data_IF_771609602565
#
_entry.id   IF_771609602565
#
_cell.length_a   1.000
_cell.length_b   1.000
_cell.length_c   1.000
_cell.angle_alpha   90.00
_cell.angle_beta   90.00
_cell.angle_gamma   90.00
#
_symmetry.space_group_name_H-M   'P 1'
#
loop_
_entity.id
_entity.type
_entity.pdbx_description
1 polymer ?
#
# COMPACT_ATOMS: atom_id res chain seq x y z
N UNK A 1 2.23 -1.67 2.19
CA UNK A 1 3.42 -0.44 1.85
C UNK A 1 4.69 -0.85 2.50
N UNK A 2 5.51 -1.00 1.76
CA UNK A 2 6.82 -1.32 2.37
C UNK A 2 8.14 0.12 1.61
N UNK A 3 8.38 0.08 2.97
CA UNK A 3 9.46 1.52 3.64
C UNK A 3 10.61 1.27 3.12
N UNK A 4 11.23 1.34 2.26
CA UNK A 4 12.50 0.76 1.65
C UNK A 4 13.78 1.77 1.79
N UNK A 5 14.58 1.62 2.70
CA UNK A 5 15.75 2.74 2.50
C UNK A 5 16.18 3.08 0.88
N UNK A 6 16.37 4.36 0.78
CA UNK A 6 17.39 4.52 -1.21
C UNK A 6 18.18 4.64 -0.86
N UNK A 7 18.44 3.79 -2.39
CA UNK A 7 20.40 3.78 -2.18
C UNK A 7 21.25 4.87 -2.13
N UNK A 8 22.84 4.57 -1.55
CA UNK A 8 23.03 5.69 -2.03
C UNK A 8 23.65 6.45 -3.29
N UNK A 9 23.90 7.41 -3.86
CA UNK A 9 24.54 7.72 -5.15
C UNK A 9 25.68 7.37 -4.93
N UNK A 10 26.27 7.26 -6.00
CA UNK A 10 27.49 7.24 -6.46
C UNK A 10 28.32 8.33 -6.37
N UNK A 11 29.79 8.70 -5.22
CA UNK A 11 29.98 10.02 -4.86
C UNK A 11 30.33 10.52 -6.03
N UNK A 12 29.89 11.96 -6.22
CA UNK A 12 30.31 12.82 -7.19
C UNK A 12 31.93 13.77 -6.38
N UNK A 13 32.68 14.06 -7.42
CA UNK A 13 33.80 14.55 -7.46
C UNK A 13 33.50 15.92 -6.13
N UNK A 14 34.56 15.72 -5.55
CA UNK A 14 34.53 16.85 -4.01
C UNK A 14 34.30 18.37 -4.36
N UNK A 15 33.24 19.11 -3.71
CA UNK A 15 33.55 20.64 -3.51
C UNK A 15 32.75 20.63 -1.88
N UNK A 16 33.64 21.64 -1.74
CA UNK A 16 33.45 22.18 -0.34
C UNK A 16 32.16 22.35 0.60
N UNK A 17 32.92 22.02 2.18
CA UNK A 17 31.66 21.75 3.29
C UNK A 17 29.95 22.31 2.89
N UNK A 18 29.45 21.83 2.15
CA UNK A 18 27.75 21.83 1.96
C UNK A 18 27.22 21.55 3.60
N UNK A 19 26.36 22.19 3.71
CA UNK A 19 25.32 22.03 4.62
C UNK A 19 24.74 20.28 4.39
N UNK A 20 25.09 19.49 5.49
CA UNK A 20 24.68 18.13 5.36
C UNK A 20 23.32 17.91 5.08
N UNK A 21 22.85 17.28 3.54
CA UNK A 21 22.19 17.08 2.51
C UNK A 21 20.74 17.15 3.65
N UNK A 22 19.62 17.35 3.33
CA UNK A 22 18.10 17.15 4.34
C UNK A 22 18.04 15.51 4.39
N UNK A 23 18.05 15.08 5.11
CA UNK A 23 18.11 13.99 5.29
C UNK A 23 16.74 13.27 4.26
N UNK A 24 17.55 12.33 3.04
CA UNK A 24 16.28 11.99 2.17
C UNK A 24 15.20 10.98 2.86
N UNK A 25 13.54 11.96 2.20
CA UNK A 25 13.13 10.94 2.41
C UNK A 25 12.49 9.35 2.17
N UNK A 26 11.79 8.97 3.06
CA UNK A 26 12.31 6.96 2.82
C UNK A 26 11.08 7.18 1.59
N UNK A 27 11.80 5.49 0.55
CA UNK A 27 11.11 5.11 -0.42
C UNK A 27 9.92 4.53 -0.19
N UNK A 28 9.12 5.02 -0.48
CA UNK A 28 8.07 3.97 -0.32
C UNK A 28 7.01 3.42 -1.61
N UNK A 29 7.17 1.93 -1.08
CA UNK A 29 6.52 1.05 -2.09
C UNK A 29 4.83 0.81 -1.85
N UNK A 30 3.84 0.65 -2.87
CA UNK A 30 2.46 -0.07 -2.20
C UNK A 30 3.25 -1.56 -2.76
N UNK A 31 2.04 -2.31 -1.94
CA UNK A 31 2.03 -4.04 -2.43
C UNK A 31 0.62 -4.27 -1.86
N UNK A 32 0.21 -4.41 -2.38
CA UNK A 32 -0.17 -5.08 -3.54
C UNK A 32 -0.43 -3.18 -4.27
N UNK A 33 -0.07 -3.29 -5.60
CA UNK A 33 0.37 -1.89 -6.53
C UNK A 33 -1.72 -1.05 -6.64
N UNK A 34 -1.67 -0.14 -6.45
CA UNK A 34 -3.05 0.46 -7.02
C UNK A 34 -2.98 1.28 -7.90
N UNK A 35 -3.72 0.97 -8.78
CA UNK A 35 -4.36 1.43 -10.12
C UNK A 35 -3.80 3.18 -10.45
N UNK A 36 -4.82 3.64 -9.57
CA UNK A 36 -5.59 5.30 -9.43
C UNK A 36 -5.24 5.93 -8.37
N UNK A 37 -4.30 5.37 -7.50
CA UNK A 37 -4.55 6.34 -5.96
C UNK A 37 -2.93 6.68 -6.17
N UNK A 38 -2.18 8.22 -6.38
CA UNK A 38 -1.26 8.46 -6.18
C UNK A 38 -0.77 8.44 -4.70
N UNK A 39 0.66 7.79 -4.18
CA UNK A 39 1.38 7.80 -3.39
C UNK A 39 1.85 9.28 -3.09
N UNK A 40 1.39 10.39 -1.80
CA UNK A 40 2.54 11.50 -1.53
C UNK A 40 2.91 11.49 -0.68
N UNK A 41 4.17 11.12 -0.74
CA UNK A 41 5.50 11.09 0.42
C UNK A 41 5.58 12.33 1.07
N UNK A 42 5.08 12.64 2.02
CA UNK A 42 5.96 13.78 2.76
C UNK A 42 6.29 13.61 4.42
N UNK A 43 6.86 12.43 3.93
CA UNK A 43 7.39 11.55 5.38
C UNK A 43 8.72 12.33 5.34
N UNK A 44 9.60 12.61 6.73
CA UNK A 44 10.46 13.62 7.14
C UNK A 44 11.51 12.17 7.68
N UNK A 45 12.49 12.19 6.74
CA UNK A 45 13.90 10.47 7.99
C UNK A 45 14.81 11.86 8.36
N UNK A 46 14.80 11.79 9.96
CA UNK A 46 15.14 12.24 11.50
C UNK A 46 16.16 11.30 11.54
N UNK A 47 16.74 11.58 12.14
CA UNK A 47 18.62 11.15 13.00
C UNK A 47 17.79 10.04 14.17
N UNK A 48 17.95 8.65 14.64
CA UNK A 48 17.62 7.95 15.88
C UNK A 48 17.26 6.96 16.21
N UNK A 49 17.39 6.25 16.84
CA UNK A 49 16.80 5.16 16.84
C UNK A 49 15.45 4.55 16.32
N UNK A 50 15.45 3.48 15.67
CA UNK A 50 13.67 3.14 15.13
C UNK A 50 13.39 2.79 16.63
N UNK A 51 11.89 3.18 16.79
CA UNK A 51 11.01 2.90 17.83
C UNK A 51 10.33 1.59 17.79
N UNK A 52 10.09 0.77 18.62
CA UNK A 52 9.25 -0.33 18.46
C UNK A 52 8.00 -0.12 17.62
N UNK A 53 7.88 0.96 18.26
CA UNK A 53 6.08 1.13 17.54
C UNK A 53 6.23 2.50 16.55
N UNK A 54 7.17 2.36 15.89
CA UNK A 54 7.70 3.28 14.75
C UNK A 54 6.65 4.22 13.78
N UNK A 55 5.23 2.89 13.61
CA UNK A 55 4.33 3.65 12.89
C UNK A 55 3.67 4.63 13.52
N UNK A 56 3.46 4.36 14.86
CA UNK A 56 2.99 5.78 15.54
C UNK A 56 3.23 6.89 15.15
N UNK A 57 4.52 7.49 14.82
CA UNK A 57 5.27 8.51 14.22
C UNK A 57 5.23 9.43 13.27
N UNK A 58 3.82 8.12 12.09
CA UNK A 58 3.71 8.43 10.86
C UNK A 58 2.06 8.50 10.89
N UNK A 59 1.29 9.32 9.74
CA UNK A 59 -0.01 9.48 9.56
C UNK A 59 0.04 9.26 8.12
N UNK A 60 -1.73 8.52 7.98
CA UNK A 60 -2.28 7.96 6.48
C UNK A 60 -3.34 8.65 6.30
N UNK A 61 -3.28 9.92 5.04
CA UNK A 61 -4.38 10.37 5.09
C UNK A 61 -5.29 10.13 3.19
N UNK A 62 -6.56 9.09 3.35
CA UNK A 62 -6.88 9.38 1.97
C UNK A 62 -7.35 10.55 1.69
N UNK A 63 -7.42 10.85 0.64
CA UNK A 63 -7.98 12.50 0.01
C UNK A 63 -8.69 12.20 -1.50
N UNK A 64 -9.74 12.78 -1.75
CA UNK A 64 -9.46 12.77 -2.85
C UNK A 64 -10.00 14.11 -3.49
N UNK A 65 -9.15 14.63 -4.75
CA UNK A 65 -8.52 16.28 -5.15
C UNK A 65 -9.15 15.87 -6.42
N UNK A 66 -9.27 17.51 -7.02
CA UNK A 66 -9.60 17.37 -8.24
C UNK A 66 -8.74 16.44 -9.41
N UNK A 67 -7.65 16.49 -9.07
CA UNK A 67 -6.49 15.87 -9.70
C UNK A 67 -6.76 14.06 -9.89
N UNK A 68 -7.79 13.81 -8.57
CA UNK A 68 -7.82 12.23 -8.72
C UNK A 68 -7.56 12.05 -6.78
N UNK A 69 -7.41 10.38 -6.33
CA UNK A 69 -7.05 10.25 -5.06
C UNK A 69 -5.75 9.98 -4.88
N UNK A 70 -6.02 10.31 -3.78
CA UNK A 70 -4.03 10.33 -3.30
C UNK A 70 -4.02 9.71 -1.86
N UNK A 71 -2.87 8.89 -1.18
CA UNK A 71 -2.54 8.71 -0.22
C UNK A 71 -1.19 9.40 -0.10
N UNK A 72 -1.46 10.29 1.00
CA UNK A 72 -0.96 11.34 1.79
C UNK A 72 0.17 10.43 2.90
N UNK A 73 0.99 10.85 3.00
CA UNK A 73 1.56 9.66 4.13
C UNK A 73 2.76 11.06 4.48
N UNK A 74 2.63 11.06 6.37
CA UNK A 74 3.40 12.33 6.46
C UNK A 74 4.01 11.93 7.94
N UNK A 75 4.71 12.51 8.95
CA UNK A 75 5.05 12.29 10.06
C UNK A 75 6.54 12.11 9.98
N UNK A 76 7.35 11.27 10.89
CA UNK A 76 8.89 11.21 11.03
C UNK A 76 9.17 9.63 10.97
N UNK A 77 9.87 9.51 9.91
CA UNK A 77 10.57 8.17 9.78
C UNK A 77 12.57 8.19 10.57
N UNK A 78 12.83 7.38 11.46
CA UNK A 78 13.82 7.28 11.57
C UNK A 78 15.25 6.63 10.58
N UNK A 79 16.03 6.96 10.50
CA UNK A 79 17.22 6.59 9.67
C UNK A 79 17.65 5.00 10.10
N UNK A 80 17.88 4.49 11.21
CA UNK A 80 18.20 3.70 11.84
C UNK A 80 16.84 2.27 11.72
N UNK A 81 15.28 2.78 10.98
CA UNK A 81 14.39 1.86 10.57
C UNK A 81 14.37 0.30 9.82
N UNK A 82 15.55 1.00 9.04
CA UNK A 82 15.76 -0.35 8.41
C UNK A 82 14.45 -0.36 6.84
N UNK A 83 14.16 -1.86 6.81
CA UNK A 83 12.77 -1.89 6.06
C UNK A 83 11.66 -2.18 6.74
N UNK A 84 10.47 -1.64 6.88
CA UNK A 84 9.23 -1.90 7.38
C UNK A 84 7.81 -2.40 6.34
N UNK A 85 7.23 -3.02 7.19
CA UNK A 85 5.55 -3.02 6.00
C UNK A 85 4.91 -2.60 7.24
N UNK A 86 4.20 -1.33 6.68
CA UNK A 86 2.97 -0.46 6.92
C UNK A 86 1.82 -1.25 6.60
N UNK A 87 0.73 -1.68 7.13
CA UNK A 87 -0.55 -1.99 6.51
C UNK A 87 -1.79 -0.69 6.73
N UNK A 88 -2.03 -0.31 5.72
CA UNK A 88 -3.01 0.89 6.03
C UNK A 88 -4.30 0.76 4.85
N UNK A 89 -5.53 0.82 5.14
CA UNK A 89 -6.41 0.82 4.22
C UNK A 89 -7.07 1.81 3.74
N UNK A 90 -6.27 2.88 2.63
CA UNK A 90 -7.04 4.13 2.34
C UNK A 90 -8.00 4.22 1.22
N UNK A 91 -8.84 2.90 0.91
CA UNK A 91 -10.32 3.30 0.71
C UNK A 91 -10.90 2.03 0.82
N UNK A 92 -12.32 2.13 0.88
CA UNK A 92 -13.32 1.04 1.26
C UNK A 92 -12.83 -0.57 0.43
N UNK A 93 -13.36 -1.48 0.71
CA UNK A 93 -13.05 -2.54 0.19
C UNK A 93 -13.73 -2.77 -1.47
N UNK A 94 -14.70 -2.22 -1.52
CA UNK A 94 -14.89 -2.41 -2.86
C UNK A 94 -14.44 -1.89 -4.27
N UNK A 95 -13.59 -0.79 -3.80
CA UNK A 95 -13.06 0.27 -4.29
C UNK A 95 -11.68 -0.56 -4.24
N UNK A 96 -11.26 -0.84 -3.70
CA UNK A 96 -9.86 -1.55 -2.99
C UNK A 96 -9.26 -2.84 -4.07
N UNK A 97 -10.55 -3.43 -4.24
CA UNK A 97 -10.82 -4.37 -5.24
C UNK A 97 -10.12 -3.68 -6.83
N UNK A 98 -10.87 -2.91 -7.12
CA UNK A 98 -11.01 -2.18 -8.85
C UNK A 98 -9.26 -1.62 -8.70
N UNK A 99 -8.77 -1.24 -7.25
CA UNK A 99 -7.55 -0.59 -7.47
C UNK A 99 -6.18 -1.61 -7.50
N UNK A 100 -6.44 -2.88 -6.83
CA UNK A 100 -5.75 -3.81 -7.52
C UNK A 100 -5.53 -4.75 -8.60
N UNK A 101 -6.87 -4.92 -8.89
CA UNK A 101 -7.11 -5.65 -10.37
C UNK A 101 -6.33 -4.54 -11.13
N UNK A 102 -6.86 -2.97 -11.00
CA UNK A 102 -5.78 -2.84 -12.15
C UNK A 102 -4.53 -2.22 -11.90
N UNK A 103 -4.00 -2.64 -10.76
CA UNK A 103 -2.73 -2.17 -10.50
C UNK A 103 -2.10 -3.54 -10.91
N UNK A 104 -2.27 -4.42 -10.57
CA UNK A 104 -1.69 -5.97 -10.95
C UNK A 104 -2.02 -6.23 -12.93
N UNK A 105 -3.12 -5.53 -13.08
CA UNK A 105 -3.51 -5.94 -14.74
C UNK A 105 -2.38 -4.88 -15.48
N UNK A 106 -2.13 -4.09 -14.98
CA UNK A 106 -0.83 -3.08 -15.24
C UNK A 106 0.56 -3.13 -15.48
N UNK A 107 0.96 -4.32 -14.37
CA UNK A 107 2.10 -4.55 -14.01
C UNK A 107 2.40 -6.05 -15.13
N UNK A 108 0.72 -6.39 -15.55
CA UNK A 108 1.25 -7.61 -16.26
C UNK A 108 1.58 -7.19 -17.90
N UNK A 109 1.30 -5.79 -18.06
CA UNK A 109 1.33 -5.14 -19.60
C UNK A 109 -0.14 -4.62 -20.01
N UNK A 110 -1.23 -5.56 -19.33
CA UNK A 110 -2.85 -4.74 -19.87
C UNK A 110 -2.94 -3.18 -19.71
N UNK A 111 -3.83 -2.91 -20.03
CA UNK A 111 -4.66 -2.05 -20.08
C UNK A 111 -6.12 -1.97 -20.68
N UNK A 112 -7.14 -1.35 -19.73
CA UNK A 112 -8.60 -1.34 -19.46
C UNK A 112 -8.74 0.47 -19.83
N UNK A 113 -9.69 0.35 -21.36
CA UNK A 113 -9.74 1.75 -21.98
C UNK A 113 -11.49 2.13 -21.30
N UNK A 114 -11.90 0.76 -20.92
CA UNK A 114 -13.41 1.59 -20.22
C UNK A 114 -13.33 1.95 -18.86
N UNK A 115 -14.35 1.86 -18.09
CA UNK A 115 -15.15 2.38 -16.64
C UNK A 115 -15.26 0.91 -16.40
N UNK A 116 -15.17 0.76 -15.18
CA UNK A 116 -15.33 -0.33 -14.45
C UNK A 116 -16.47 -0.01 -13.66
N UNK A 117 -17.36 -0.96 -13.41
CA UNK A 117 -19.11 -0.66 -12.76
C UNK A 117 -19.13 -1.65 -11.64
N UNK A 118 -19.81 -1.26 -10.91
CA UNK A 118 -20.19 -2.37 -10.10
C UNK A 118 -21.70 -2.45 -9.94
N UNK A 119 -21.35 -4.14 -10.04
CA UNK A 119 -23.06 -4.71 -10.37
C UNK A 119 -22.43 -6.19 -10.74
N UNK A 120 -24.02 -7.09 -10.54
CA UNK A 120 -23.81 -8.54 -11.50
C UNK A 120 -23.23 -8.35 -12.47
N UNK A 121 -22.45 -9.34 -13.05
CA UNK A 121 -21.69 -10.13 -14.08
C UNK A 121 -23.30 -10.13 -15.30
N UNK A 122 -23.10 -9.97 -16.36
CA UNK A 122 -24.40 -10.29 -17.47
C UNK A 122 -24.35 -11.59 -17.61
N UNK A 123 -25.78 -11.71 -17.21
CA UNK A 123 -26.35 -13.65 -17.41
C UNK A 123 -25.77 -14.39 -18.37
N UNK A 124 -25.03 -13.54 -19.54
CA UNK A 124 -24.45 -14.15 -21.14
C UNK A 124 -23.01 -14.02 -20.86
N UNK A 125 -22.44 -13.72 -20.04
CA UNK A 125 -20.77 -13.75 -19.76
C UNK A 125 -20.32 -15.21 -19.39
N UNK A 126 -19.08 -15.47 -20.26
CA UNK A 126 -18.25 -16.50 -20.18
C UNK A 126 -17.28 -16.24 -18.76
N UNK A 127 -17.40 -17.24 -17.92
CA UNK A 127 -16.22 -17.48 -16.47
C UNK A 127 -14.81 -17.73 -17.42
N UNK A 128 -13.70 -16.50 -16.95
CA UNK A 128 -12.44 -16.12 -17.98
C UNK A 128 -11.49 -17.28 -16.94
N UNK A 129 -12.08 -16.65 -15.89
CA UNK A 129 -11.33 -17.31 -14.41
C UNK A 129 -11.91 -17.66 -13.29
N UNK A 130 -11.48 -18.63 -12.51
CA UNK A 130 -12.49 -18.95 -11.32
C UNK A 130 -11.60 -19.24 -10.34
N UNK A 131 -10.89 -18.85 -9.17
CA UNK A 131 -10.41 -18.71 -8.02
C UNK A 131 -11.62 -19.31 -6.77
N UNK A 132 -10.74 -21.00 -6.03
CA UNK A 132 -11.27 -21.30 -4.91
C UNK A 132 -10.13 -21.18 -3.77
N UNK A 133 -10.95 -20.13 -2.39
CA UNK A 133 -10.10 -19.87 -1.60
C UNK A 133 -9.65 -21.41 -0.81
N UNK A 134 -9.14 -21.48 0.53
CA UNK A 134 -8.89 -22.35 1.24
C UNK A 134 -9.72 -23.12 1.81
N UNK A 135 -9.53 -24.02 2.69
CA UNK A 135 -11.14 -24.85 3.17
C UNK A 135 -11.22 -23.73 4.33
N UNK A 136 -12.67 -24.04 4.76
CA UNK A 136 -12.92 -23.24 5.71
C UNK A 136 -12.34 -23.42 7.11
N UNK A 137 -11.76 -24.49 7.28
CA UNK A 137 -10.90 -25.45 8.58
C UNK A 137 -10.36 -24.65 8.71
N UNK A 138 -8.78 -24.17 7.61
CA UNK A 138 -7.59 -23.37 7.70
C UNK A 138 -8.64 -22.04 7.95
N UNK A 139 -9.24 -21.29 7.10
CA UNK A 139 -9.63 -19.86 7.39
C UNK A 139 -10.41 -19.67 8.79
N UNK A 140 -10.73 -20.61 9.20
CA UNK A 140 -11.31 -20.68 10.79
C UNK A 140 -10.33 -20.82 12.06
N UNK A 141 -9.16 -21.44 11.75
CA UNK A 141 -8.13 -21.63 12.31
C UNK A 141 -6.91 -20.49 12.41
N UNK A 142 -7.00 -20.00 10.87
CA UNK A 142 -6.32 -18.71 10.70
C UNK A 142 -6.95 -17.33 11.69
N UNK A 143 -8.70 -17.50 11.41
CA UNK A 143 -9.27 -16.46 12.18
C UNK A 143 -8.73 -16.49 13.54
N UNK A 144 -8.83 -17.53 14.22
CA UNK A 144 -8.75 -17.89 15.55
C UNK A 144 -7.56 -17.59 16.09
N UNK A 145 -6.16 -18.12 15.53
CA UNK A 145 -4.82 -17.88 16.04
C UNK A 145 -4.43 -16.22 15.71
N UNK A 146 -4.48 -15.64 15.01
CA UNK A 146 -4.47 -14.24 14.83
C UNK A 146 -5.65 -12.96 15.01
N UNK A 147 -6.31 -13.82 15.92
CA UNK A 147 -7.82 -12.72 16.45
C UNK A 147 -7.91 -12.14 15.20
N UNK A 148 -8.70 -12.76 13.44
CA UNK A 148 -8.87 -11.63 12.50
C UNK A 148 -10.05 -11.19 12.62
N UNK A 149 -10.31 -10.06 13.02
CA UNK A 149 -12.01 -9.51 12.59
C UNK A 149 -12.32 -9.56 11.43
N UNK A 150 -11.72 -9.02 10.21
CA UNK A 150 -12.21 -9.35 9.05
C UNK A 150 -12.85 -10.30 8.34
N UNK A 151 -12.32 -11.63 9.00
CA UNK A 151 -12.45 -12.76 8.65
C UNK A 151 -13.90 -13.28 9.50
N UNK A 152 -13.23 -12.50 10.86
CA UNK A 152 -14.83 -13.55 11.61
C UNK A 152 -15.86 -12.47 10.84
N UNK A 153 -16.07 -11.49 10.58
CA UNK A 153 -17.59 -10.71 10.30
C UNK A 153 -17.78 -11.04 8.97
N UNK A 154 -16.76 -11.47 7.62
CA UNK A 154 -17.14 -12.22 6.45
C UNK A 154 -17.60 -13.20 6.80
N UNK A 155 -17.41 -14.60 7.35
CA UNK A 155 -18.04 -15.47 8.30
C UNK A 155 -19.50 -15.60 8.53
N UNK A 156 -20.09 -14.25 9.26
CA UNK A 156 -20.69 -14.32 9.69
C UNK A 156 -21.74 -13.79 8.39
N UNK A 157 -21.16 -12.88 7.86
CA UNK A 157 -21.83 -12.44 6.53
C UNK A 157 -22.30 -13.61 5.36
N UNK A 158 -21.74 -14.54 5.32
CA UNK A 158 -21.90 -15.67 4.23
C UNK A 158 -22.63 -16.63 5.11
#
# INVERSE_FOLDING_TARGET
LSFVPEPEPLPAPSQAAAEPPAPRPPRILSDPPLARIAIENEVETTPGRCAQRWYKALDAAAERTPKGDRLRLSGAWRDDCGIKDWFVSPVDPQRFAEEVVGGLWKELGGQHLGRVRHGPAPQESTALFVHTSRPLADVVRDMNKWSNNVIARQLLAT
#
